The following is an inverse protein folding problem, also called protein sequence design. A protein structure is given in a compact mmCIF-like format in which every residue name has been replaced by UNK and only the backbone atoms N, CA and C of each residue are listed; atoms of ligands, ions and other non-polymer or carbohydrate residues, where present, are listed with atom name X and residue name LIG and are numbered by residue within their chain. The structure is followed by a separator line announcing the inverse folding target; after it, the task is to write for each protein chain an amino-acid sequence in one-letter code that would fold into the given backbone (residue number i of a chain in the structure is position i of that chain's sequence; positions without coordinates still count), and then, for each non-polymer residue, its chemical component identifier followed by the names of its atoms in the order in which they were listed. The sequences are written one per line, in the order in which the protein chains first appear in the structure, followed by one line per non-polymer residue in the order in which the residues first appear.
data_IF_709268897398
#
_entry.id   IF_709268897398
#
_cell.length_a   1.000
_cell.length_b   1.000
_cell.length_c   1.000
_cell.angle_alpha   90.00
_cell.angle_beta   90.00
_cell.angle_gamma   90.00
#
_symmetry.space_group_name_H-M   'P 1'
#
loop_
_entity.id
_entity.type
_entity.pdbx_description
1 polymer ?
#
# COMPACT_ATOMS: atom_id res chain seq x y z
N UNK A 1 -22.63 -13.28 71.02
CA UNK A 1 -21.50 -14.00 70.52
C UNK A 1 -22.41 -15.41 70.11
N UNK A 2 -22.92 -16.16 68.87
CA UNK A 2 -23.18 -17.15 68.99
C UNK A 2 -22.21 -17.48 67.25
N UNK A 3 -20.98 -17.80 66.92
CA UNK A 3 -20.63 -17.83 65.68
C UNK A 3 -21.49 -17.85 64.29
N UNK A 4 -22.08 -17.39 63.19
CA UNK A 4 -22.41 -17.48 61.97
C UNK A 4 -20.48 -18.03 60.91
N UNK A 5 -20.22 -19.36 61.52
CA UNK A 5 -19.50 -20.12 61.02
C UNK A 5 -19.97 -20.97 60.09
N UNK A 6 -19.67 -20.68 58.97
CA UNK A 6 -19.74 -21.68 58.07
C UNK A 6 -20.53 -21.11 56.61
N UNK A 7 -20.63 -20.45 55.94
CA UNK A 7 -20.62 -20.10 54.58
C UNK A 7 -20.01 -19.80 53.95
N UNK A 8 -18.67 -20.86 53.59
CA UNK A 8 -17.51 -21.10 51.97
C UNK A 8 -18.64 -22.41 51.78
N UNK A 9 -17.49 -22.31 50.55
CA UNK A 9 -17.80 -23.77 49.73
C UNK A 9 -19.57 -23.34 48.60
N UNK A 10 -19.27 -23.15 47.56
CA UNK A 10 -18.30 -23.75 46.45
C UNK A 10 -18.49 -22.09 44.86
N UNK A 11 -18.18 -21.73 44.91
CA UNK A 11 -18.21 -20.48 43.57
C UNK A 11 -17.09 -21.26 42.87
N UNK A 12 -18.23 -22.14 41.61
CA UNK A 12 -16.90 -22.86 40.91
C UNK A 12 -17.55 -22.13 39.57
N UNK A 13 -16.07 -21.58 39.33
CA UNK A 13 -15.32 -20.70 38.41
C UNK A 13 -16.16 -21.19 36.62
N UNK A 14 -16.97 -20.10 36.32
CA UNK A 14 -17.57 -20.50 34.74
C UNK A 14 -16.06 -19.99 34.12
N UNK A 15 -15.16 -20.86 33.61
CA UNK A 15 -14.35 -20.73 32.29
C UNK A 15 -14.90 -20.50 31.19
N UNK A 16 -15.48 -19.15 31.38
CA UNK A 16 -15.87 -18.85 29.59
C UNK A 16 -14.55 -18.85 29.27
N UNK A 17 -13.97 -19.95 28.32
CA UNK A 17 -12.94 -19.75 27.29
C UNK A 17 -13.80 -18.79 26.03
N UNK A 18 -13.63 -17.66 25.56
CA UNK A 18 -13.56 -16.68 24.84
C UNK A 18 -12.34 -16.99 24.12
N UNK A 19 -12.64 -18.17 23.06
CA UNK A 19 -11.51 -18.19 21.72
C UNK A 19 -11.48 -16.94 20.92
N UNK A 20 -10.77 -15.90 21.56
CA UNK A 20 -10.51 -14.90 20.74
C UNK A 20 -9.72 -15.61 19.53
N UNK A 21 -10.99 -15.68 18.17
CA UNK A 21 -10.26 -15.74 17.27
C UNK A 21 -9.73 -14.35 16.56
N UNK A 22 -8.48 -14.46 16.62
CA UNK A 22 -8.03 -12.93 15.80
C UNK A 22 -7.83 -13.56 14.67
N UNK A 23 -7.98 -13.09 13.97
CA UNK A 23 -8.24 -12.93 12.41
C UNK A 23 -6.38 -12.63 11.93
N UNK A 24 -6.25 -13.32 11.43
CA UNK A 24 -4.85 -13.11 10.48
C UNK A 24 -4.66 -11.82 10.00
N UNK A 25 -3.94 -11.14 10.33
CA UNK A 25 -3.86 -9.65 8.95
C UNK A 25 -3.45 -10.28 7.45
N UNK A 26 -2.84 -11.29 7.50
CA UNK A 26 -2.39 -11.82 6.27
C UNK A 26 -4.29 -12.18 5.21
N UNK A 27 -4.94 -12.73 5.99
CA UNK A 27 -6.10 -12.81 5.25
C UNK A 27 -6.91 -11.90 4.71
N UNK A 28 -6.72 -10.71 4.78
CA UNK A 28 -7.06 -9.62 4.76
C UNK A 28 -6.12 -8.92 3.18
N UNK A 29 -4.64 -9.22 3.09
CA UNK A 29 -4.00 -8.39 2.73
C UNK A 29 -3.87 -9.16 1.47
N UNK A 30 -4.15 -11.51 1.05
CA UNK A 30 -4.16 -12.06 -0.15
C UNK A 30 -5.30 -11.54 -0.63
N UNK A 31 -6.46 -11.62 0.18
CA UNK A 31 -8.24 -11.05 -0.50
C UNK A 31 -7.83 -9.63 -1.14
N UNK A 32 -7.11 -8.41 -0.47
CA UNK A 32 -6.84 -7.49 -1.21
C UNK A 32 -6.29 -7.55 -2.75
N UNK A 33 -5.15 -8.42 -2.93
CA UNK A 33 -4.02 -8.39 -4.07
C UNK A 33 -4.79 -9.28 -5.22
N UNK A 34 -5.85 -10.30 -4.65
CA UNK A 34 -6.71 -10.74 -5.74
C UNK A 34 -7.46 -10.22 -5.93
N UNK A 35 -8.56 -9.05 -5.53
CA UNK A 35 -8.86 -7.83 -6.34
C UNK A 35 -8.13 -7.33 -7.20
N UNK A 36 -6.49 -6.95 -7.13
CA UNK A 36 -5.91 -5.59 -7.84
C UNK A 36 -5.77 -6.60 -9.27
N UNK A 37 -5.60 -7.98 -8.99
CA UNK A 37 -4.78 -9.11 -9.71
C UNK A 37 -6.73 -9.08 -10.95
N UNK A 38 -7.29 -9.58 -10.35
CA UNK A 38 -8.97 -9.40 -11.25
C UNK A 38 -8.93 -8.26 -11.69
N UNK A 39 -8.89 -6.99 -11.08
CA UNK A 39 -9.14 -5.28 -11.79
C UNK A 39 -7.79 -5.47 -13.00
N UNK A 40 -6.60 -5.71 -12.97
CA UNK A 40 -6.02 -5.87 -13.92
C UNK A 40 -6.15 -6.67 -15.08
N UNK A 41 -6.98 -7.79 -15.21
CA UNK A 41 -6.99 -8.69 -15.69
C UNK A 41 -8.21 -8.25 -16.57
N UNK A 42 -9.50 -7.66 -16.05
CA UNK A 42 -10.28 -7.25 -16.66
C UNK A 42 -10.46 -5.67 -17.38
N UNK A 43 -8.67 -4.38 -17.02
CA UNK A 43 -8.67 -3.28 -17.55
C UNK A 43 -8.48 -3.54 -18.98
N UNK A 44 -8.89 -2.52 -19.75
CA UNK A 44 -9.23 -2.27 -21.21
C UNK A 44 -7.54 -2.02 -21.85
N UNK A 45 -7.28 -2.21 -22.98
CA UNK A 45 -5.91 -1.99 -23.42
C UNK A 45 -5.75 -0.23 -23.24
N UNK A 46 -6.53 0.70 -22.73
CA UNK A 46 -6.06 2.17 -22.88
C UNK A 46 -5.94 2.29 -21.34
N UNK A 47 -6.14 1.71 -20.09
CA UNK A 47 -6.54 1.63 -18.83
C UNK A 47 -5.24 1.80 -17.88
N UNK A 48 -4.36 2.55 -18.47
CA UNK A 48 -3.50 2.68 -17.57
C UNK A 48 -3.61 3.24 -16.08
N UNK A 49 -4.69 3.76 -15.79
CA UNK A 49 -5.59 3.77 -14.10
C UNK A 49 -5.33 2.78 -13.56
N UNK A 50 -5.69 1.86 -13.86
CA UNK A 50 -6.09 0.83 -13.47
C UNK A 50 -5.04 -0.15 -12.96
N UNK A 51 -3.71 -0.23 -13.86
CA UNK A 51 -2.59 -0.71 -13.34
C UNK A 51 -2.08 0.27 -12.55
N UNK A 52 -2.04 1.65 -12.20
CA UNK A 52 -1.24 2.44 -11.53
C UNK A 52 -1.99 2.14 -10.20
N UNK A 53 -3.15 2.37 -10.16
CA UNK A 53 -3.96 2.16 -8.77
C UNK A 53 -3.43 0.62 -7.96
N UNK A 54 -3.63 -0.46 -9.48
CA UNK A 54 -3.41 -1.67 -8.72
C UNK A 54 -1.46 -1.61 -7.92
N UNK A 55 -0.59 -0.90 -8.51
CA UNK A 55 0.85 -0.86 -8.38
C UNK A 55 0.95 0.41 -6.84
N UNK A 56 0.50 1.47 -6.87
CA UNK A 56 -0.14 2.06 -5.60
C UNK A 56 0.31 1.41 -4.66
N UNK A 57 -1.01 0.21 -4.42
CA UNK A 57 -1.53 -0.18 -3.62
C UNK A 57 -0.72 -1.39 -2.95
N UNK A 58 -0.22 -1.98 -3.75
CA UNK A 58 1.11 -2.71 -3.51
C UNK A 58 1.96 -2.40 -3.44
N UNK A 59 2.96 -1.06 -3.74
CA UNK A 59 3.77 -0.12 -2.86
C UNK A 59 3.12 0.13 -1.33
N UNK A 60 2.29 0.63 -0.93
CA UNK A 60 1.37 1.13 0.02
C UNK A 60 1.38 -0.09 0.96
N UNK A 61 1.26 -1.28 0.88
CA UNK A 61 0.98 -2.30 1.49
C UNK A 61 2.47 -3.15 1.58
N UNK A 62 3.47 -2.22 0.71
CA UNK A 62 4.52 -3.47 0.59
C UNK A 62 4.73 -4.59 0.59
N UNK A 63 3.77 -4.65 -0.54
CA UNK A 63 3.77 -6.66 -0.74
C UNK A 63 3.88 -6.66 -1.97
N UNK A 64 3.75 -7.97 -2.66
CA UNK A 64 3.83 -8.10 -3.85
C UNK A 64 4.77 -7.07 -5.40
N UNK A 65 5.57 -6.68 -4.25
CA UNK A 65 6.10 -5.56 -4.91
C UNK A 65 6.74 -5.80 -6.55
N UNK A 66 6.86 -7.25 -7.35
CA UNK A 66 7.59 -7.47 -8.42
C UNK A 66 6.09 -7.61 -9.12
N UNK A 67 4.91 -7.37 -8.60
CA UNK A 67 3.78 -7.57 -9.51
C UNK A 67 3.73 -6.05 -9.55
N UNK A 68 4.11 -4.71 -8.34
CA UNK A 68 3.99 -3.41 -8.71
C UNK A 68 4.60 -2.86 -9.29
N UNK A 69 5.81 -3.40 -10.04
CA UNK A 69 6.62 -2.91 -10.59
C UNK A 69 6.21 -2.93 -12.38
N UNK A 70 5.68 -4.50 -12.65
CA UNK A 70 5.28 -4.85 -14.18
C UNK A 70 3.78 -4.07 -14.30
N UNK A 71 3.18 -3.81 -13.57
CA UNK A 71 1.58 -2.67 -13.79
C UNK A 71 2.71 -1.30 -13.56
N UNK A 72 3.90 -0.57 -12.65
CA UNK A 72 3.65 0.71 -12.90
C UNK A 72 4.31 0.60 -14.68
N UNK A 73 5.13 -0.28 -15.08
CA UNK A 73 5.96 0.10 -16.24
C UNK A 73 4.68 -0.07 -17.34
N UNK A 74 3.63 -0.74 -17.15
CA UNK A 74 2.41 -1.20 -18.06
C UNK A 74 1.52 0.04 -18.47
N UNK A 75 1.56 0.76 -16.99
CA UNK A 75 0.86 2.22 -17.03
C UNK A 75 1.58 3.00 -18.06
N UNK A 76 2.62 3.38 -17.34
CA UNK A 76 3.60 4.19 -18.10
C UNK A 76 3.62 3.68 -19.65
N UNK A 77 4.08 2.69 -20.53
CA UNK A 77 3.67 2.14 -21.19
C UNK A 77 2.32 2.42 -22.47
N UNK A 78 1.41 2.65 -21.43
CA UNK A 78 0.05 2.90 -21.99
C UNK A 78 -0.06 4.59 -22.43
N UNK A 79 -0.13 4.62 -21.21
CA UNK A 79 -0.17 6.41 -21.18
C UNK A 79 0.68 6.99 -20.18
N UNK A 80 2.25 7.43 -20.91
CA UNK A 80 3.12 8.21 -19.47
C UNK A 80 2.57 9.54 -19.36
N UNK A 81 2.25 9.49 -17.70
CA UNK A 81 1.69 10.52 -17.28
C UNK A 81 2.45 10.85 -15.59
N UNK A 82 2.35 12.48 -14.99
CA UNK A 82 2.77 12.73 -13.79
C UNK A 82 2.74 11.78 -12.73
N UNK A 83 1.49 11.24 -12.69
CA UNK A 83 0.82 10.47 -11.42
C UNK A 83 1.75 8.88 -12.05
N UNK A 84 1.72 7.98 -12.58
CA UNK A 84 2.43 6.95 -13.13
C UNK A 84 3.82 6.93 -13.00
N UNK A 85 4.60 8.20 -13.21
CA UNK A 85 5.84 8.77 -12.81
C UNK A 85 5.86 8.76 -11.53
N UNK A 86 5.54 9.37 -10.81
CA UNK A 86 5.58 9.61 -9.28
C UNK A 86 5.40 8.66 -8.76
N UNK A 87 4.33 7.22 -8.72
CA UNK A 87 4.51 6.14 -8.43
C UNK A 87 5.18 5.15 -8.51
N UNK A 88 6.02 5.07 -9.64
CA UNK A 88 7.48 4.35 -10.07
C UNK A 88 8.78 5.48 -9.01
N UNK A 89 8.89 6.54 -9.09
CA UNK A 89 9.20 7.14 -8.09
C UNK A 89 9.13 6.32 -6.79
N UNK A 90 8.13 6.44 -6.50
CA UNK A 90 7.76 5.67 -4.81
C UNK A 90 8.31 4.27 -4.76
N UNK A 91 8.12 3.70 -5.91
CA UNK A 91 8.48 1.72 -5.77
C UNK A 91 9.98 1.92 -5.74
N UNK A 92 10.67 2.44 -6.42
CA UNK A 92 12.06 3.35 -6.43
C UNK A 92 12.83 3.80 -5.38
N UNK A 93 11.71 4.45 -4.10
CA UNK A 93 12.57 4.92 -2.97
C UNK A 93 12.20 4.09 -2.25
N UNK A 94 11.15 3.00 -2.12
CA UNK A 94 11.35 2.06 -1.66
C UNK A 94 12.22 1.02 -1.25
N UNK A 95 12.62 0.40 -2.32
CA UNK A 95 13.51 -0.43 -3.21
C UNK A 95 14.80 0.04 -2.69
N UNK A 96 15.61 1.35 -2.01
CA UNK A 96 16.71 1.90 -2.09
C UNK A 96 17.40 2.27 -3.49
N UNK A 97 16.89 2.29 -4.25
CA UNK A 97 17.29 2.84 -5.50
C UNK A 97 17.07 4.55 -5.53
N UNK A 98 17.16 5.58 -4.96
CA UNK A 98 17.40 6.56 -4.51
C UNK A 98 17.54 7.36 -5.75
N UNK A 99 18.90 7.43 -6.39
CA UNK A 99 19.09 7.95 -7.48
C UNK A 99 17.61 7.86 -8.86
N UNK A 100 17.67 6.76 -9.10
CA UNK A 100 16.04 6.37 -10.47
C UNK A 100 14.99 6.97 -9.59
N UNK A 101 15.11 6.66 -8.41
CA UNK A 101 13.99 7.57 -7.64
C UNK A 101 13.41 9.01 -8.22
N UNK A 102 14.69 9.65 -7.87
CA UNK A 102 14.97 10.97 -8.09
C UNK A 102 14.68 11.31 -9.85
N UNK A 103 15.14 10.70 -10.20
CA UNK A 103 14.92 10.89 -12.12
C UNK A 103 13.79 10.60 -12.42
N UNK A 104 12.78 9.36 -11.79
CA UNK A 104 11.33 9.28 -12.01
C UNK A 104 10.17 10.57 -11.37
N UNK A 105 10.97 10.66 -10.10
CA UNK A 105 10.27 12.15 -9.66
C UNK A 105 10.38 13.08 -10.43
N UNK A 106 11.62 13.88 -11.22
CA UNK A 106 11.55 15.12 -12.45
C UNK A 106 11.28 15.04 -13.16
N UNK A 107 10.62 13.30 -13.82
CA UNK A 107 10.18 13.16 -14.99
C UNK A 107 8.25 13.53 -14.88
N UNK A 108 7.89 13.05 -13.37
CA UNK A 108 6.95 13.46 -12.89
C UNK A 108 6.39 14.83 -12.87
N UNK A 109 7.63 15.40 -12.01
CA UNK A 109 7.25 17.19 -12.34
C UNK A 109 6.95 17.80 -13.23
N UNK A 110 8.02 17.34 -14.35
CA UNK A 110 8.20 17.39 -15.56
C UNK A 110 6.81 17.90 -16.21
N UNK A 111 6.08 16.10 -16.27
CA UNK A 111 5.05 16.13 -17.09
C UNK A 111 3.50 17.26 -16.10
N UNK A 112 3.67 16.79 -14.63
CA UNK A 112 2.79 17.92 -14.15
C UNK A 112 2.68 19.60 -14.36
N UNK A 113 3.88 19.57 -14.84
CA UNK A 113 3.68 21.29 -14.89
C UNK A 113 3.55 21.56 -16.37
N UNK A 114 3.93 20.83 -16.95
CA UNK A 114 3.06 20.77 -18.76
C UNK A 114 2.05 20.50 -18.56
N UNK A 115 1.29 19.97 -17.88
CA UNK A 115 -0.13 19.08 -17.81
C UNK A 115 -1.15 20.30 -16.79
N UNK A 116 -0.13 21.22 -15.94
CA UNK A 116 -0.32 22.43 -15.14
C UNK A 116 -1.08 22.43 -13.72
N UNK A 117 -0.70 20.82 -13.59
CA UNK A 117 -0.62 20.36 -11.96
C UNK A 117 -0.01 20.93 -10.75
N UNK A 118 -0.61 20.95 -9.99
CA UNK A 118 0.30 21.48 -8.52
C UNK A 118 1.75 20.37 -8.39
N UNK A 119 2.94 20.57 -8.52
CA UNK A 119 3.73 19.37 -8.30
C UNK A 119 4.94 19.63 -6.93
N UNK A 120 4.07 20.84 -6.14
CA UNK A 120 4.75 21.06 -4.83
C UNK A 120 5.01 19.56 -3.96
N UNK A 121 4.12 18.61 -3.96
CA UNK A 121 4.18 17.11 -3.63
C UNK A 121 5.34 16.54 -3.81
N UNK A 122 5.28 16.15 -5.05
CA UNK A 122 6.53 15.50 -6.09
C UNK A 122 8.04 16.32 -5.80
N UNK A 123 7.96 17.73 -5.79
CA UNK A 123 9.37 18.14 -5.47
C UNK A 123 9.64 18.42 -3.73
N UNK A 124 8.72 17.95 -2.98
CA UNK A 124 8.87 17.42 -1.47
C UNK A 124 9.76 15.80 -1.41
N UNK A 125 9.09 15.03 -2.09
CA UNK A 125 10.13 14.03 -2.45
C UNK A 125 11.26 13.99 -2.60
N UNK A 126 11.63 14.74 -3.59
CA UNK A 126 13.26 14.72 -4.31
C UNK A 126 13.86 15.43 -3.01
N UNK A 127 13.50 16.38 -2.39
CA UNK A 127 14.09 17.25 -1.44
C UNK A 127 14.45 16.09 -0.64
N UNK A 128 13.63 15.66 -0.18
CA UNK A 128 13.54 14.60 0.97
C UNK A 128 14.47 13.88 0.87
N UNK A 129 14.73 13.52 -0.42
CA UNK A 129 15.94 12.14 -0.68
C UNK A 129 17.26 12.74 -0.86
N UNK A 130 17.50 14.34 -1.45
CA UNK A 130 18.77 14.89 -1.63
C UNK A 130 19.28 15.11 -0.83
N UNK A 131 18.71 15.22 0.61
CA UNK A 131 19.40 15.00 2.08
C UNK A 131 20.26 14.61 2.47
N UNK A 132 21.76 14.88 2.53
CA UNK A 132 22.68 13.97 3.40
C UNK A 132 22.36 13.32 4.76
#
# INVERSE_FOLDING_TARGET
MKSLKQLLVIALVSIISVSASFANPTDNEDNEITKLRAAVENATATDWAVYSDAAERCIELKANLSEAYVWIEKSIAINENAENLEIKGDYLALNGAKDMAIEAYNKAILAGMLAGDDVAKVQKKVLKMSRR
#
